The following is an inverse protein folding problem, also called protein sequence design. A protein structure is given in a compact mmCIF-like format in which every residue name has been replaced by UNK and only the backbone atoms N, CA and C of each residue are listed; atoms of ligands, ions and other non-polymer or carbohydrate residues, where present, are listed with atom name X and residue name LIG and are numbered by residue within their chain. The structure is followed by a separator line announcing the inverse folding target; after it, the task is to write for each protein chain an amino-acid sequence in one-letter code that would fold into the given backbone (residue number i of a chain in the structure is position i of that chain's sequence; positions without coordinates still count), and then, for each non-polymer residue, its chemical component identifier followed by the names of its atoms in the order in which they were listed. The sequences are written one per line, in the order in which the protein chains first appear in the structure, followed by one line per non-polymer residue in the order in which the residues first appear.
data_IF_687687083412
#
_entry.id   IF_687687083412
#
_cell.length_a   1.000
_cell.length_b   1.000
_cell.length_c   1.000
_cell.angle_alpha   90.00
_cell.angle_beta   90.00
_cell.angle_gamma   90.00
#
_symmetry.space_group_name_H-M   'P 1'
#
loop_
_entity.id
_entity.type
_entity.pdbx_description
1 polymer ?
#
# COMPACT_ATOMS: atom_id res chain seq x y z
N UNK A 1 38.49 -62.94 -21.42
CA UNK A 1 38.43 -62.10 -22.95
C UNK A 1 36.97 -62.15 -23.25
N UNK A 2 35.97 -61.05 -23.79
CA UNK A 2 34.88 -61.41 -23.69
C UNK A 2 33.59 -59.86 -23.57
N UNK A 3 33.61 -59.17 -24.25
CA UNK A 3 32.89 -57.84 -24.56
C UNK A 3 31.56 -58.37 -24.59
N UNK A 4 30.49 -57.65 -23.71
CA UNK A 4 29.22 -57.65 -23.45
C UNK A 4 28.63 -56.42 -24.03
N UNK A 5 28.58 -55.98 -25.28
CA UNK A 5 27.40 -55.11 -25.79
C UNK A 5 26.51 -55.55 -25.84
N UNK A 6 25.15 -55.19 -24.99
CA UNK A 6 23.80 -55.52 -25.71
C UNK A 6 23.27 -54.15 -24.61
N UNK A 7 22.44 -53.62 -25.20
CA UNK A 7 21.59 -52.36 -25.21
C UNK A 7 20.37 -52.54 -23.86
N UNK A 8 20.41 -51.78 -23.15
CA UNK A 8 19.42 -51.30 -22.62
C UNK A 8 19.47 -49.78 -22.21
N UNK A 9 18.50 -49.23 -22.23
CA UNK A 9 18.47 -47.73 -21.96
C UNK A 9 18.15 -47.40 -20.25
N UNK A 10 19.03 -46.58 -19.54
CA UNK A 10 18.81 -46.54 -18.35
C UNK A 10 17.48 -45.62 -18.08
N UNK A 11 16.62 -46.60 -17.45
CA UNK A 11 15.61 -46.35 -16.12
C UNK A 11 15.03 -45.06 -16.28
N UNK A 12 13.65 -45.15 -16.54
CA UNK A 12 12.66 -43.73 -16.66
C UNK A 12 12.69 -42.96 -15.47
N UNK A 13 14.26 -41.96 -15.78
CA UNK A 13 13.84 -40.69 -14.79
C UNK A 13 12.74 -40.00 -15.26
N UNK A 14 11.73 -40.25 -15.19
CA UNK A 14 10.33 -39.90 -15.28
C UNK A 14 10.33 -37.56 -15.21
N UNK A 15 10.79 -37.14 -16.29
CA UNK A 15 10.16 -35.76 -16.64
C UNK A 15 8.93 -35.35 -16.06
N UNK A 16 8.28 -36.08 -15.58
CA UNK A 16 7.24 -36.06 -14.53
C UNK A 16 7.10 -35.13 -13.05
N UNK A 17 7.56 -34.76 -12.45
CA UNK A 17 8.11 -34.26 -10.79
C UNK A 17 8.23 -33.07 -11.11
N UNK A 18 8.80 -32.52 -11.97
CA UNK A 18 8.76 -30.96 -11.85
C UNK A 18 7.59 -30.00 -12.17
N UNK A 19 6.25 -30.51 -11.92
CA UNK A 19 5.06 -29.88 -12.03
C UNK A 19 3.86 -30.33 -10.92
N UNK A 20 4.51 -30.05 -9.88
CA UNK A 20 3.79 -29.98 -8.28
C UNK A 20 5.05 -28.68 -7.75
N UNK A 21 4.14 -27.84 -6.96
CA UNK A 21 4.65 -26.81 -5.87
C UNK A 21 5.27 -25.78 -6.99
N UNK A 22 4.90 -25.63 -8.02
CA UNK A 22 4.62 -23.88 -8.51
C UNK A 22 3.20 -23.72 -7.71
N UNK A 23 3.25 -24.01 -6.34
CA UNK A 23 2.24 -22.67 -5.42
C UNK A 23 2.95 -21.36 -5.62
N UNK A 24 2.71 -20.81 -7.17
CA UNK A 24 2.47 -19.26 -6.42
C UNK A 24 2.05 -18.84 -5.21
N UNK A 25 3.12 -18.59 -4.48
CA UNK A 25 3.08 -17.72 -3.33
C UNK A 25 2.53 -16.45 -3.80
N UNK A 26 1.26 -16.84 -3.88
CA UNK A 26 0.53 -15.00 -4.21
C UNK A 26 1.54 -14.56 -2.84
N UNK A 27 2.10 -13.23 -3.20
CA UNK A 27 2.76 -12.49 -2.09
C UNK A 27 1.21 -11.85 -1.24
N UNK A 28 0.84 -11.85 -0.22
CA UNK A 28 -0.36 -12.06 0.44
C UNK A 28 -0.63 -10.39 0.11
N UNK A 29 -2.10 -10.34 -0.54
CA UNK A 29 -2.37 -9.33 -1.89
C UNK A 29 -2.00 -8.23 -0.78
N UNK A 30 -1.69 -7.18 -0.31
CA UNK A 30 -1.10 -6.53 0.18
C UNK A 30 -2.72 -5.36 -0.09
N UNK A 31 -3.46 -5.49 0.28
CA UNK A 31 -4.74 -4.90 0.12
C UNK A 31 -4.15 -3.31 0.11
N UNK A 32 -5.39 -2.38 -0.27
CA UNK A 32 -4.70 -0.75 -0.52
C UNK A 32 -4.43 -0.45 1.01
N UNK A 33 -3.51 0.13 1.38
CA UNK A 33 -3.02 0.47 2.71
C UNK A 33 -3.99 0.94 3.10
N UNK A 34 -4.24 0.51 4.80
CA UNK A 34 -5.23 1.04 5.26
C UNK A 34 -5.11 2.33 5.68
N UNK A 35 -6.25 3.07 5.73
CA UNK A 35 -6.16 4.46 6.09
C UNK A 35 -5.70 5.12 7.77
N UNK A 36 -5.21 4.44 8.20
CA UNK A 36 -4.54 3.94 9.77
C UNK A 36 -2.79 4.08 9.15
N UNK A 37 -2.84 3.23 8.59
CA UNK A 37 -1.20 3.04 7.67
C UNK A 37 -0.90 4.32 7.11
N UNK A 38 -1.66 4.92 6.78
CA UNK A 38 -1.15 6.04 5.61
C UNK A 38 -0.88 7.25 6.57
N UNK A 39 -1.89 7.66 7.74
CA UNK A 39 -1.42 8.26 8.12
C UNK A 39 -0.34 8.60 9.38
N UNK A 40 -0.04 7.12 9.60
CA UNK A 40 1.10 6.94 9.97
C UNK A 40 1.97 7.06 9.86
N UNK A 41 2.34 7.05 7.91
CA UNK A 41 3.51 7.19 6.82
C UNK A 41 4.00 9.37 6.77
N UNK A 42 3.08 9.78 7.89
CA UNK A 42 2.99 11.27 7.37
C UNK A 42 3.89 11.82 7.83
N UNK A 43 4.48 13.31 7.50
CA UNK A 43 5.38 13.60 8.47
C UNK A 43 5.00 14.36 9.80
N UNK A 44 5.56 14.69 10.76
CA UNK A 44 4.97 15.85 11.55
C UNK A 44 4.44 16.93 11.29
N UNK A 45 5.23 17.33 10.05
CA UNK A 45 5.38 19.21 9.65
C UNK A 45 3.31 18.64 8.86
N UNK A 46 2.84 17.87 8.35
CA UNK A 46 1.99 17.46 7.68
C UNK A 46 1.08 17.21 8.50
N UNK A 47 1.11 16.24 9.66
CA UNK A 47 0.14 16.06 11.26
C UNK A 47 -0.11 17.22 11.56
N UNK A 48 0.92 18.37 12.04
CA UNK A 48 0.55 19.63 12.36
C UNK A 48 -0.13 20.77 11.80
N UNK A 49 -0.56 20.37 10.19
CA UNK A 49 -0.64 21.20 9.10
C UNK A 49 -2.38 20.76 9.35
N UNK A 50 -2.69 19.88 9.20
CA UNK A 50 -3.54 19.06 9.52
C UNK A 50 -4.58 18.94 10.45
N UNK A 51 -3.84 19.20 12.01
CA UNK A 51 -4.12 19.36 13.15
C UNK A 51 -4.71 20.98 13.12
N UNK A 52 -3.49 21.76 12.99
CA UNK A 52 -4.26 23.08 12.80
C UNK A 52 -5.43 23.47 11.93
N UNK A 53 -5.65 22.82 10.29
CA UNK A 53 -6.72 23.18 9.74
C UNK A 53 -7.90 22.76 9.63
N UNK A 54 -8.14 21.30 10.88
CA UNK A 54 -9.17 21.32 11.89
C UNK A 54 -9.32 21.63 12.71
N UNK A 55 -8.20 22.45 13.48
CA UNK A 55 -8.72 23.06 14.80
C UNK A 55 -8.55 22.10 16.22
N UNK A 56 -7.57 20.72 15.65
CA UNK A 56 -7.83 19.93 16.90
C UNK A 56 -6.91 20.05 17.85
N UNK A 57 -7.49 19.80 19.47
CA UNK A 57 -7.37 20.60 20.41
C UNK A 57 -6.07 19.61 21.35
N UNK A 58 -4.51 20.20 20.62
CA UNK A 58 -3.87 19.28 20.96
C UNK A 58 -2.73 19.84 21.16
N UNK A 59 -1.60 19.54 22.24
CA UNK A 59 -0.58 20.30 22.59
C UNK A 59 0.39 20.86 21.41
N UNK A 60 0.93 22.37 21.76
CA UNK A 60 2.13 22.17 20.48
C UNK A 60 3.11 21.55 20.69
N UNK A 61 3.64 21.03 21.66
CA UNK A 61 4.90 19.84 21.85
C UNK A 61 4.28 18.59 22.20
N UNK A 62 3.13 18.10 21.46
CA UNK A 62 2.64 17.03 21.04
C UNK A 62 3.82 15.92 20.41
N UNK A 63 4.17 14.74 21.00
CA UNK A 63 4.60 13.76 20.20
C UNK A 63 3.99 13.53 18.47
N UNK A 64 4.78 12.84 17.75
CA UNK A 64 4.33 12.16 16.80
C UNK A 64 3.56 11.15 16.39
N UNK A 65 3.16 10.43 17.76
CA UNK A 65 2.37 9.32 18.04
C UNK A 65 0.95 10.24 18.42
N UNK A 66 1.03 11.18 19.50
CA UNK A 66 -0.04 11.84 19.87
C UNK A 66 -0.79 12.48 18.66
N UNK A 67 -0.10 13.14 18.07
CA UNK A 67 -0.76 13.99 16.77
C UNK A 67 -1.43 12.70 15.70
N UNK A 68 -0.71 11.36 15.20
CA UNK A 68 -1.09 10.43 14.54
C UNK A 68 -2.16 9.95 15.57
N UNK A 69 -2.57 9.76 16.45
CA UNK A 69 -3.84 9.38 16.83
C UNK A 69 -4.73 10.19 16.91
N UNK A 70 -4.54 11.64 17.08
CA UNK A 70 -5.65 12.32 17.35
C UNK A 70 -6.00 12.80 15.89
N UNK A 71 -5.15 12.99 14.56
CA UNK A 71 -5.35 12.74 13.06
C UNK A 71 -6.62 11.33 12.72
N UNK A 72 -5.82 10.64 13.11
CA UNK A 72 -6.18 9.17 12.72
C UNK A 72 -7.86 8.70 13.39
N UNK A 73 -7.87 9.93 14.63
CA UNK A 73 -9.43 9.94 15.36
C UNK A 73 -10.39 10.72 14.61
N UNK A 74 -10.04 12.20 15.00
CA UNK A 74 -10.71 12.69 13.55
C UNK A 74 -10.93 12.10 12.73
N UNK A 75 -9.83 11.93 11.76
CA UNK A 75 -10.69 11.44 10.50
C UNK A 75 -11.17 10.23 10.27
N UNK A 76 -11.48 9.22 10.94
CA UNK A 76 -12.58 8.75 11.27
C UNK A 76 -13.80 9.21 11.68
N UNK A 77 -13.87 10.11 12.05
CA UNK A 77 -15.04 10.59 12.47
C UNK A 77 -15.72 11.67 11.69
N UNK A 78 -14.89 12.06 10.29
CA UNK A 78 -15.28 12.47 9.10
C UNK A 78 -16.05 11.88 7.87
N UNK A 79 -17.09 12.40 7.82
CA UNK A 79 -18.52 11.73 6.98
C UNK A 79 -17.96 12.43 5.61
N UNK A 80 -17.90 11.92 4.41
CA UNK A 80 -17.62 12.20 2.94
C UNK A 80 -18.27 12.02 2.38
N UNK A 81 -19.00 12.95 1.47
CA UNK A 81 -19.66 12.55 0.30
C UNK A 81 -18.83 12.43 -0.92
N UNK A 82 -19.09 11.86 -2.06
CA UNK A 82 -18.39 11.50 -2.58
C UNK A 82 -18.91 12.35 -3.70
N UNK A 83 -19.74 13.27 -4.26
CA UNK A 83 -19.63 13.99 -5.02
C UNK A 83 -19.15 15.26 -4.77
N UNK A 84 -19.11 15.70 -3.51
CA UNK A 84 -17.98 16.52 -2.80
C UNK A 84 -16.77 16.71 -3.29
N UNK A 85 -16.32 15.51 -2.54
CA UNK A 85 -14.96 15.26 -3.06
C UNK A 85 -14.43 15.18 -4.70
N UNK A 86 -15.33 14.46 -5.16
CA UNK A 86 -14.93 14.75 -6.71
C UNK A 86 -15.07 15.97 -7.40
N UNK A 87 -15.90 16.45 -7.14
CA UNK A 87 -15.76 17.94 -7.38
C UNK A 87 -14.51 18.81 -7.05
N UNK A 88 -14.12 18.71 -5.78
CA UNK A 88 -13.03 19.62 -5.23
C UNK A 88 -11.93 18.80 -5.95
N UNK A 89 -11.94 18.11 -5.84
CA UNK A 89 -10.46 17.41 -6.59
C UNK A 89 -10.19 17.96 -8.08
N UNK A 90 -11.70 17.62 -8.67
CA UNK A 90 -11.72 18.37 -10.25
C UNK A 90 -11.62 19.49 -10.56
N UNK A 91 -12.16 20.57 -9.74
CA UNK A 91 -11.80 21.95 -9.54
C UNK A 91 -9.95 22.04 -9.18
N UNK A 92 -9.00 21.63 -8.32
CA UNK A 92 -8.14 21.78 -7.96
C UNK A 92 -7.18 21.15 -8.69
N UNK A 93 -7.74 20.05 -9.82
CA UNK A 93 -6.81 19.82 -10.71
C UNK A 93 -6.68 20.71 -11.45
N UNK A 94 -7.88 21.27 -12.07
CA UNK A 94 -8.27 22.29 -13.27
C UNK A 94 -7.53 23.70 -12.68
N UNK A 95 -7.55 24.04 -11.24
CA UNK A 95 -6.33 25.44 -11.00
C UNK A 95 -4.98 25.00 -11.18
N UNK A 96 -4.17 23.89 -10.89
CA UNK A 96 -3.03 23.23 -10.93
C UNK A 96 -2.66 23.38 -12.23
N UNK A 97 -3.24 22.90 -13.12
CA UNK A 97 -3.41 22.75 -14.69
C UNK A 97 -3.28 24.59 -15.55
N UNK A 98 -3.95 25.13 -14.50
CA UNK A 98 -3.76 26.90 -14.92
C UNK A 98 -3.22 27.46 -14.71
N UNK A 99 -2.19 26.91 -13.74
CA UNK A 99 -0.49 27.68 -13.01
C UNK A 99 0.46 26.75 -13.49
N UNK A 100 0.63 25.80 -14.80
CA UNK A 100 1.95 25.62 -15.27
C UNK A 100 2.55 24.88 -13.98
N UNK A 101 1.84 23.90 -12.82
CA UNK A 101 3.23 23.11 -12.31
C UNK A 101 1.99 21.72 -12.83
N UNK A 102 2.85 20.87 -13.46
CA UNK A 102 3.05 19.40 -13.89
C UNK A 102 4.54 19.12 -14.38
#
# INVERSE_FOLDING_TARGET
MGYKEQTGLPNGLSMKRARQNRQWTTPAREGPPTRTELVAKLKVSSLRKYVHAFDLDISPNSSKEDLTAAVQRHWASQVIKENEVLFNLAVAFKKSAANGQL
#
